data_IF_662242806790
#
_entry.id   IF_662242806790
#
_cell.length_a   1.000
_cell.length_b   1.000
_cell.length_c   1.000
_cell.angle_alpha   90.00
_cell.angle_beta   90.00
_cell.angle_gamma   90.00
#
_symmetry.space_group_name_H-M   'P 1'
#
loop_
_entity.id
_entity.type
_entity.pdbx_description
1 polymer ?
#
# COMPACT_ATOMS: atom_id res chain seq x y z
N UNK A 1 -54.62 1.29 29.73
CA UNK A 1 -55.44 1.41 28.20
C UNK A 1 -54.43 3.10 28.71
N UNK A 2 -54.04 3.80 27.29
CA UNK A 2 -53.05 2.85 26.21
C UNK A 2 -52.05 4.55 25.77
N UNK A 3 -51.00 3.13 24.63
CA UNK A 3 -49.95 3.79 24.73
C UNK A 3 -50.38 5.11 23.18
N UNK A 4 -49.47 5.88 23.13
CA UNK A 4 -49.35 6.47 21.75
C UNK A 4 -47.41 6.80 21.71
N UNK A 5 -46.87 6.41 21.01
CA UNK A 5 -46.05 6.59 20.13
C UNK A 5 -46.32 7.39 18.89
N UNK A 6 -45.10 7.97 18.44
CA UNK A 6 -44.51 9.07 17.29
C UNK A 6 -44.09 9.98 17.82
N UNK A 7 -42.62 9.99 16.87
CA UNK A 7 -42.37 9.32 15.53
C UNK A 7 -41.17 10.40 14.68
N UNK A 8 -40.20 10.13 14.34
CA UNK A 8 -40.02 10.06 13.10
C UNK A 8 -38.59 8.92 12.60
N UNK A 9 -39.08 8.41 11.73
CA UNK A 9 -38.28 7.33 11.47
C UNK A 9 -37.76 8.20 9.86
N UNK A 10 -36.51 9.05 9.85
CA UNK A 10 -36.05 9.42 8.75
C UNK A 10 -35.11 8.18 8.10
N UNK A 11 -35.72 6.77 7.17
CA UNK A 11 -35.15 6.48 6.00
C UNK A 11 -34.52 7.41 5.05
N UNK A 12 -33.27 7.71 5.03
CA UNK A 12 -32.50 8.56 3.78
C UNK A 12 -32.10 7.32 2.92
N UNK A 13 -33.32 7.23 1.65
CA UNK A 13 -32.50 6.21 0.62
C UNK A 13 -31.55 6.73 -0.20
N UNK A 14 -30.60 5.95 0.07
CA UNK A 14 -29.38 6.28 -0.68
C UNK A 14 -29.81 5.30 -1.86
N UNK A 15 -30.07 6.25 -2.91
CA UNK A 15 -29.87 5.65 -4.09
C UNK A 15 -28.54 5.01 -4.76
N UNK A 16 -28.73 3.28 -4.10
CA UNK A 16 -27.82 2.26 -4.63
C UNK A 16 -27.44 2.42 -6.31
N UNK A 17 -26.18 2.42 -7.18
CA UNK A 17 -26.36 2.82 -8.40
C UNK A 17 -26.49 0.81 -8.56
N UNK A 18 -27.72 1.14 -9.69
CA UNK A 18 -28.06 -0.62 -10.53
C UNK A 18 -26.41 -1.02 -11.40
N UNK A 19 -26.01 -2.17 -10.30
CA UNK A 19 -25.29 -2.88 -11.15
C UNK A 19 -24.18 -3.45 -9.87
N UNK A 20 -23.99 -2.93 -8.85
CA UNK A 20 -23.56 -3.20 -7.30
C UNK A 20 -24.78 -4.77 -7.22
N UNK A 21 -24.18 -5.94 -6.83
CA UNK A 21 -25.35 -6.86 -6.01
C UNK A 21 -25.28 -6.48 -4.78
N UNK A 22 -26.24 -6.57 -3.92
CA UNK A 22 -26.57 -6.39 -2.42
C UNK A 22 -25.02 -6.87 -1.58
N UNK A 23 -24.56 -6.24 -1.16
CA UNK A 23 -23.28 -6.19 -0.24
C UNK A 23 -23.72 -7.18 0.84
N UNK A 24 -22.70 -8.81 0.82
CA UNK A 24 -23.14 -9.81 1.49
C UNK A 24 -23.42 -9.56 3.18
N UNK A 25 -23.99 -10.28 3.54
CA UNK A 25 -24.58 -9.59 5.16
C UNK A 25 -23.57 -10.89 5.68
N UNK A 26 -22.82 -10.32 6.20
CA UNK A 26 -22.22 -10.75 7.45
C UNK A 26 -22.28 -10.93 8.78
N UNK A 27 -21.82 -11.44 9.78
CA UNK A 27 -21.80 -11.45 10.73
C UNK A 27 -21.10 -10.60 11.44
N UNK A 28 -21.39 -9.66 12.73
CA UNK A 28 -20.59 -8.30 12.81
C UNK A 28 -18.94 -8.79 13.74
N UNK A 29 -18.00 -7.73 13.13
CA UNK A 29 -16.75 -8.71 14.01
C UNK A 29 -16.07 -6.89 13.96
N UNK A 30 -15.54 -6.85 14.81
CA UNK A 30 -14.65 -5.83 15.64
C UNK A 30 -13.45 -5.33 14.48
N UNK A 31 -12.93 -4.32 14.77
CA UNK A 31 -11.60 -4.33 13.89
C UNK A 31 -10.56 -5.31 14.71
N UNK A 32 -10.24 -4.93 16.03
CA UNK A 32 -9.81 -5.84 16.29
C UNK A 32 -9.77 -7.36 16.36
N UNK A 33 -10.58 -7.83 16.72
CA UNK A 33 -10.96 -9.12 15.87
C UNK A 33 -10.77 -9.61 14.56
N UNK A 34 -11.20 -8.71 13.86
CA UNK A 34 -10.48 -8.57 12.10
C UNK A 34 -9.51 -8.47 11.86
N UNK A 35 -8.29 -7.74 12.38
CA UNK A 35 -6.99 -7.02 12.66
C UNK A 35 -6.31 -8.60 13.20
N UNK A 36 -6.85 -9.31 14.34
CA UNK A 36 -6.11 -10.27 15.20
C UNK A 36 -6.39 -11.86 13.99
N UNK A 37 -7.66 -11.88 13.23
CA UNK A 37 -7.95 -12.93 12.48
C UNK A 37 -6.57 -12.67 11.26
N UNK A 38 -6.74 -12.05 11.03
CA UNK A 38 -5.84 -11.63 9.69
C UNK A 38 -4.12 -12.40 10.06
N UNK A 39 -3.85 -11.98 11.46
CA UNK A 39 -2.26 -11.97 11.89
C UNK A 39 -2.61 -13.89 11.77
N UNK A 40 -4.00 -14.31 12.26
CA UNK A 40 -3.49 -15.75 12.81
C UNK A 40 -3.92 -16.53 11.20
N UNK A 41 -4.25 -15.59 10.33
CA UNK A 41 -4.92 -16.25 9.25
C UNK A 41 -3.65 -17.56 8.33
N UNK A 42 -4.08 -18.69 8.04
CA UNK A 42 -3.71 -19.62 7.08
C UNK A 42 -4.44 -19.79 6.18
N UNK A 43 -4.27 -19.26 4.85
CA UNK A 43 -5.17 -19.25 3.95
C UNK A 43 -5.12 -20.74 3.10
N UNK A 44 -3.84 -21.30 3.59
CA UNK A 44 -2.87 -22.45 2.56
C UNK A 44 -2.83 -21.80 1.23
N UNK A 45 -2.52 -22.61 0.35
CA UNK A 45 -2.33 -22.31 -1.17
C UNK A 45 -2.81 -21.69 -1.95
N UNK A 46 -2.32 -21.00 -2.62
CA UNK A 46 -3.57 -20.26 -3.67
C UNK A 46 -2.68 -19.33 -5.03
N UNK A 47 -3.54 -19.33 -5.63
CA UNK A 47 -2.66 -17.86 -7.33
C UNK A 47 -3.95 -17.24 -7.51
N UNK A 48 -3.65 -16.07 -8.02
CA UNK A 48 -4.41 -14.94 -8.80
C UNK A 48 -3.81 -13.84 -9.18
N UNK A 49 -4.74 -13.03 -9.61
CA UNK A 49 -4.42 -11.81 -10.55
C UNK A 49 -4.63 -10.63 -9.65
N UNK A 50 -3.51 -9.71 -9.66
CA UNK A 50 -4.03 -8.15 -8.56
C UNK A 50 -3.56 -7.36 -9.43
N UNK A 51 -4.45 -6.42 -9.44
CA UNK A 51 -5.05 -4.94 -10.39
C UNK A 51 -4.13 -4.05 -9.65
N UNK A 52 -3.47 -3.14 -9.95
CA UNK A 52 -2.83 -1.76 -9.41
C UNK A 52 -3.98 -0.62 -10.32
N UNK A 53 -4.77 -0.38 -9.67
CA UNK A 53 -5.59 1.30 -10.17
C UNK A 53 -4.73 2.45 -9.75
N UNK A 54 -3.97 2.96 -10.54
CA UNK A 54 -3.09 4.39 -9.78
C UNK A 54 -3.40 5.46 -10.48
N UNK A 55 -4.33 6.41 -9.82
CA UNK A 55 -4.93 7.70 -9.90
C UNK A 55 -4.20 8.89 -9.13
N UNK A 56 -3.02 8.73 -8.61
CA UNK A 56 -1.98 9.35 -7.71
C UNK A 56 -1.98 10.96 -8.31
N UNK A 57 -2.02 11.06 -9.49
CA UNK A 57 -1.23 12.34 -10.86
C UNK A 57 0.38 11.90 -10.79
N UNK A 58 1.10 10.73 -10.82
CA UNK A 58 2.07 10.96 -10.83
C UNK A 58 2.64 10.95 -12.34
N UNK A 59 4.19 11.27 -12.12
CA UNK A 59 4.43 11.82 -14.08
C UNK A 59 5.61 10.27 -14.14
N UNK A 60 5.46 9.84 -15.24
CA UNK A 60 6.00 8.74 -15.42
C UNK A 60 7.64 8.76 -15.31
N UNK A 61 8.21 7.96 -14.53
CA UNK A 61 9.28 8.58 -14.47
C UNK A 61 10.28 6.61 -15.09
N UNK A 62 11.40 7.16 -15.46
CA UNK A 62 12.23 6.07 -16.45
C UNK A 62 12.37 4.80 -15.79
N UNK A 63 13.26 5.10 -14.07
CA UNK A 63 13.09 4.23 -13.72
C UNK A 63 11.92 3.02 -12.92
N UNK A 64 10.65 3.97 -13.00
CA UNK A 64 9.49 3.06 -12.67
C UNK A 64 8.42 3.75 -13.19
N UNK A 65 8.54 3.40 -14.34
CA UNK A 65 7.23 3.71 -15.37
C UNK A 65 5.91 3.01 -14.54
N UNK A 66 5.83 2.05 -13.65
CA UNK A 66 4.62 1.14 -14.04
C UNK A 66 4.43 1.94 -12.35
N UNK A 67 5.34 3.26 -11.80
CA UNK A 67 4.38 4.24 -10.24
C UNK A 67 3.81 5.09 -11.40
N UNK A 68 3.71 5.26 -12.34
CA UNK A 68 2.88 6.40 -12.60
C UNK A 68 1.60 6.30 -12.73
N UNK A 69 0.61 7.15 -13.01
CA UNK A 69 -0.99 6.88 -13.42
C UNK A 69 -0.99 5.66 -14.06
N UNK A 70 -1.91 4.97 -14.28
CA UNK A 70 -2.64 3.96 -15.13
C UNK A 70 -3.02 2.60 -13.90
N UNK A 71 -2.75 1.54 -14.99
CA UNK A 71 -3.36 0.30 -14.48
C UNK A 71 -1.98 -0.88 -15.06
N UNK A 72 -1.90 -1.56 -13.56
CA UNK A 72 -0.76 -2.53 -13.60
C UNK A 72 -1.51 -3.75 -13.25
N UNK A 73 -1.13 -4.89 -13.80
CA UNK A 73 -1.36 -6.09 -13.39
C UNK A 73 0.00 -7.13 -13.09
N UNK A 74 -0.06 -7.96 -11.71
CA UNK A 74 0.20 -8.86 -11.24
C UNK A 74 -0.15 -10.29 -11.05
N UNK A 75 0.40 -11.25 -11.53
CA UNK A 75 0.02 -12.72 -11.00
C UNK A 75 0.55 -12.98 -9.50
N UNK A 76 0.11 -13.57 -8.49
CA UNK A 76 0.54 -14.13 -7.58
C UNK A 76 0.16 -15.65 -7.55
N UNK A 77 1.05 -15.97 -6.60
CA UNK A 77 1.00 -17.86 -6.24
C UNK A 77 1.72 -17.80 -5.02
N UNK A 78 1.29 -18.61 -4.12
CA UNK A 78 1.78 -18.74 -3.11
C UNK A 78 1.48 -20.27 -2.96
N UNK A 79 2.55 -21.24 -1.53
CA UNK A 79 2.29 -22.19 -1.64
C UNK A 79 1.94 -22.41 0.05
N UNK A 80 1.11 -21.36 0.17
CA UNK A 80 0.46 -20.77 1.88
C UNK A 80 1.87 -20.82 3.19
N UNK A 81 2.87 -21.33 2.85
CA UNK A 81 3.91 -20.93 3.70
C UNK A 81 5.03 -19.82 3.46
N UNK A 82 6.44 -20.42 2.83
CA UNK A 82 7.07 -19.31 2.58
C UNK A 82 7.63 -18.89 0.69
N UNK A 83 6.87 -20.20 0.32
CA UNK A 83 7.09 -19.73 -1.12
C UNK A 83 6.17 -19.20 -1.83
N UNK A 84 6.80 -18.32 -2.59
CA UNK A 84 5.59 -17.53 -3.56
C UNK A 84 6.25 -17.16 -4.83
N UNK A 85 5.72 -16.90 -5.92
CA UNK A 85 5.77 -16.41 -6.79
C UNK A 85 5.01 -14.57 -7.40
N UNK A 86 5.66 -13.73 -7.39
CA UNK A 86 5.04 -12.79 -8.45
C UNK A 86 5.69 -12.37 -9.55
N UNK A 87 4.34 -12.59 -10.53
CA UNK A 87 4.88 -11.53 -12.14
C UNK A 87 4.21 -10.89 -12.87
N UNK A 88 5.03 -9.93 -12.82
CA UNK A 88 4.36 -8.41 -13.41
C UNK A 88 4.59 -8.42 -14.76
N UNK A 89 4.07 -8.44 -16.00
CA UNK A 89 4.13 -8.19 -17.00
C UNK A 89 4.19 -6.83 -17.53
N UNK A 90 5.19 -6.31 -18.05
CA UNK A 90 5.95 -4.51 -18.49
C UNK A 90 5.67 -4.43 -20.10
N UNK A 91 4.84 -4.39 -20.85
CA UNK A 91 5.13 -4.52 -22.05
C UNK A 91 5.51 -5.68 -23.06
N UNK A 92 6.78 -5.58 -23.15
CA UNK A 92 7.56 -6.59 -24.07
C UNK A 92 8.35 -7.38 -22.92
N UNK A 93 8.49 -7.14 -21.48
CA UNK A 93 9.12 -7.30 -20.61
C UNK A 93 8.33 -7.66 -19.25
N UNK A 94 9.61 -8.70 -18.48
CA UNK A 94 8.78 -8.97 -17.27
C UNK A 94 9.84 -8.76 -15.72
N UNK A 95 9.11 -8.53 -15.00
CA UNK A 95 9.57 -8.40 -13.78
C UNK A 95 9.12 -9.97 -12.51
N UNK A 96 9.86 -10.62 -12.10
CA UNK A 96 9.03 -11.61 -11.50
C UNK A 96 9.96 -12.24 -10.41
N UNK A 97 9.18 -11.48 -9.37
CA UNK A 97 10.02 -12.10 -7.41
C UNK A 97 9.90 -13.74 -7.94
N UNK A 98 10.41 -14.67 -7.02
CA UNK A 98 10.32 -16.09 -6.26
C UNK A 98 11.23 -15.96 -5.28
N UNK A 99 10.08 -16.44 -4.34
CA UNK A 99 10.56 -16.46 -2.89
C UNK A 99 10.58 -18.61 -3.28
N UNK A 100 11.69 -19.12 -2.49
CA UNK A 100 11.59 -20.73 -2.87
C UNK A 100 12.01 -21.34 -1.32
N UNK A 101 11.38 -20.76 -0.20
CA UNK A 101 11.44 -20.80 0.87
C UNK A 101 12.64 -20.36 1.79
N UNK A 102 14.10 -19.93 1.53
CA UNK A 102 14.94 -19.56 1.97
C UNK A 102 15.96 -18.65 1.12
N UNK A 103 15.86 -18.11 -0.13
CA UNK A 103 16.31 -17.54 -1.07
C UNK A 103 14.72 -16.84 -1.65
N UNK A 104 15.07 -15.39 -1.80
CA UNK A 104 14.32 -14.28 -3.05
C UNK A 104 15.11 -14.13 -3.80
N UNK A 105 14.34 -14.54 -4.85
CA UNK A 105 14.84 -13.96 -6.30
C UNK A 105 13.92 -12.89 -6.84
N UNK A 106 14.57 -12.13 -7.78
CA UNK A 106 14.34 -10.75 -8.22
C UNK A 106 15.07 -11.12 -9.84
N UNK A 107 14.05 -11.20 -10.66
CA UNK A 107 14.21 -10.65 -11.76
C UNK A 107 13.71 -9.70 -12.66
N UNK A 108 14.89 -8.82 -13.57
CA UNK A 108 14.27 -7.76 -14.66
C UNK A 108 14.49 -8.16 -15.93
N UNK A 109 13.98 -8.47 -16.52
CA UNK A 109 13.77 -9.21 -18.43
C UNK A 109 14.18 -7.78 -19.09
N UNK A 110 14.19 -6.50 -18.74
CA UNK A 110 14.53 -5.67 -19.31
C UNK A 110 16.18 -5.18 -19.64
N UNK A 111 16.81 -5.93 -18.36
CA UNK A 111 18.27 -4.80 -18.17
C UNK A 111 19.20 -6.61 -17.95
N UNK A 112 18.11 -8.01 -17.72
CA UNK A 112 18.84 -9.36 -17.43
C UNK A 112 19.77 -9.24 -16.31
N UNK A 113 18.94 -8.62 -15.49
CA UNK A 113 19.25 -8.94 -13.95
C UNK A 113 18.85 -9.71 -13.02
N UNK A 114 19.40 -10.74 -12.58
CA UNK A 114 18.71 -11.27 -11.29
C UNK A 114 19.60 -10.84 -10.11
N UNK A 115 18.60 -10.36 -8.97
CA UNK A 115 19.09 -10.05 -7.75
C UNK A 115 18.98 -11.40 -6.85
N UNK A 116 19.68 -11.91 -5.75
CA UNK A 116 19.17 -13.01 -5.20
C UNK A 116 19.70 -12.50 -3.49
N UNK A 117 18.70 -12.88 -2.62
CA UNK A 117 18.74 -12.27 -1.16
C UNK A 117 18.26 -13.57 -0.58
N UNK A 118 18.84 -13.59 0.79
CA UNK A 118 18.62 -14.65 1.95
C UNK A 118 17.17 -13.77 2.39
N UNK A 119 16.18 -14.64 2.01
CA UNK A 119 14.73 -14.72 2.80
C UNK A 119 14.79 -14.25 4.23
N UNK A 120 14.31 -13.09 4.05
CA UNK A 120 14.61 -12.42 5.55
C UNK A 120 13.34 -12.90 6.77
N UNK A 121 13.42 -13.47 7.60
CA UNK A 121 12.35 -13.64 9.21
C UNK A 121 11.95 -12.35 9.29
N UNK A 122 10.73 -11.64 8.21
CA UNK A 122 9.70 -10.56 8.70
C UNK A 122 9.38 -10.64 10.03
N UNK A 123 9.08 -9.50 10.70
CA UNK A 123 8.34 -9.41 12.31
C UNK A 123 7.09 -10.30 11.88
N UNK A 124 6.24 -9.87 10.91
CA UNK A 124 4.97 -10.77 10.13
C UNK A 124 4.92 -12.66 10.55
N UNK A 125 6.56 -13.44 10.59
CA UNK A 125 6.38 -14.59 10.54
C UNK A 125 6.84 -15.19 11.75
N UNK A 126 7.25 -14.46 12.80
CA UNK A 126 6.87 -15.20 13.98
C UNK A 126 5.44 -14.44 14.45
N UNK A 127 4.58 -16.02 14.77
CA UNK A 127 3.40 -15.72 15.58
C UNK A 127 3.56 -15.09 16.23
N UNK A 128 3.03 -13.86 16.46
CA UNK A 128 3.02 -13.00 17.61
C UNK A 128 2.49 -13.77 18.73
N UNK A 129 3.65 -14.20 20.15
CA UNK A 129 2.97 -14.74 21.14
C UNK A 129 1.95 -14.90 21.43
N UNK A 130 1.32 -13.88 21.29
CA UNK A 130 -0.37 -13.49 21.63
C UNK A 130 -0.97 -12.59 20.58
N UNK A 131 -1.29 -13.02 19.63
CA UNK A 131 -2.04 -12.47 18.73
C UNK A 131 -3.23 -11.28 18.96
N UNK A 132 -3.38 -11.31 19.99
CA UNK A 132 -5.22 -10.85 20.09
C UNK A 132 -4.31 -9.46 20.74
N UNK A 133 -3.70 -9.44 21.73
CA UNK A 133 -2.74 -8.82 22.36
C UNK A 133 -1.97 -7.55 21.05
N UNK A 134 -1.52 -8.55 20.24
CA UNK A 134 -0.78 -7.68 19.07
C UNK A 134 -1.68 -6.47 18.56
N UNK A 135 -3.00 -7.33 18.11
CA UNK A 135 -4.13 -6.97 17.60
C UNK A 135 -4.47 -5.32 18.06
N UNK A 136 -4.83 -5.92 19.42
CA UNK A 136 -5.11 -4.53 20.42
C UNK A 136 -4.19 -3.53 20.49
N UNK A 137 -2.92 -3.50 20.53
CA UNK A 137 -1.74 -2.94 20.36
C UNK A 137 -1.82 -1.93 19.14
N UNK A 138 -2.22 -2.57 18.27
CA UNK A 138 -2.04 -1.79 16.42
C UNK A 138 -3.17 -1.28 16.94
N UNK A 139 -4.44 -1.58 16.69
CA UNK A 139 -5.61 -0.94 17.08
C UNK A 139 -5.55 0.74 17.91
N UNK A 140 -4.99 0.23 18.90
CA UNK A 140 -4.81 1.20 19.62
C UNK A 140 -3.78 2.02 19.26
N UNK A 141 -2.79 1.95 18.74
CA UNK A 141 -1.62 2.89 18.10
C UNK A 141 -2.60 3.39 16.92
N UNK A 142 -3.33 2.67 16.28
CA UNK A 142 -3.77 3.49 15.06
C UNK A 142 -4.88 4.42 15.44
N UNK A 143 -5.64 4.23 16.39
CA UNK A 143 -6.39 5.07 17.24
C UNK A 143 -6.04 6.26 17.74
N UNK A 144 -4.91 6.23 17.67
CA UNK A 144 -4.02 7.66 18.21
C UNK A 144 -4.44 9.06 17.41
N UNK A 145 -4.15 8.51 16.47
CA UNK A 145 -4.38 9.61 14.76
C UNK A 145 -5.79 9.07 13.85
N UNK A 146 -6.27 8.45 14.08
CA UNK A 146 -7.46 7.77 13.27
C UNK A 146 -8.58 6.98 14.03
N UNK A 147 -9.85 7.11 13.45
CA UNK A 147 -10.25 5.93 13.48
C UNK A 147 -10.41 4.79 13.07
N UNK A 148 -10.98 3.62 13.49
CA UNK A 148 -10.77 2.43 12.94
C UNK A 148 -11.76 1.41 13.42
N UNK A 149 -12.42 0.80 12.17
CA UNK A 149 -13.49 0.60 12.37
C UNK A 149 -13.69 -0.69 11.26
N UNK A 150 -14.80 -1.52 11.20
CA UNK A 150 -15.03 -2.01 10.42
C UNK A 150 -16.74 -1.70 9.84
N UNK A 151 -16.55 -0.81 8.74
CA UNK A 151 -17.88 -0.50 8.39
C UNK A 151 -18.21 -1.02 6.71
N UNK A 152 -19.04 -1.69 7.02
CA UNK A 152 -20.03 -2.28 5.56
C UNK A 152 -18.90 -3.79 5.35
N UNK A 153 -19.27 -4.33 4.07
CA UNK A 153 -18.97 -5.49 3.59
C UNK A 153 -18.96 -5.19 1.64
N UNK A 154 -17.92 -5.98 1.35
CA UNK A 154 -17.83 -5.66 0.07
C UNK A 154 -17.94 -7.23 -0.76
N UNK A 155 -17.50 -7.43 -2.00
CA UNK A 155 -17.54 -8.73 -3.07
C UNK A 155 -16.64 -8.04 -3.52
N UNK A 156 -15.36 -8.96 -3.20
CA UNK A 156 -13.77 -8.56 -4.50
C UNK A 156 -13.19 -10.40 -4.81
N UNK A 157 -13.21 -10.04 -6.24
CA UNK A 157 -12.77 -11.45 -6.86
C UNK A 157 -13.67 -12.88 -6.99
N UNK A 158 -15.24 -12.33 -6.44
CA UNK A 158 -16.25 -13.62 -6.21
C UNK A 158 -16.04 -13.80 -4.78
N UNK A 159 -15.47 -12.93 -3.84
CA UNK A 159 -15.29 -13.26 -2.31
C UNK A 159 -15.95 -12.31 -1.46
N UNK A 160 -16.97 -12.96 -0.48
CA UNK A 160 -17.62 -11.91 0.35
C UNK A 160 -16.19 -11.15 1.80
N UNK A 161 -16.17 -10.11 1.37
CA UNK A 161 -15.31 -9.13 2.51
C UNK A 161 -15.73 -8.52 3.53
N UNK A 162 -15.21 -8.10 4.55
CA UNK A 162 -15.12 -6.88 5.93
C UNK A 162 -14.47 -6.01 4.88
N UNK A 163 -14.97 -4.83 5.51
CA UNK A 163 -14.39 -3.63 4.63
C UNK A 163 -13.56 -2.58 5.79
N UNK A 164 -12.14 -3.06 6.61
CA UNK A 164 -11.82 -2.27 7.63
C UNK A 164 -11.54 -0.95 7.01
N UNK A 165 -11.76 0.41 7.55
CA UNK A 165 -11.65 1.45 7.54
C UNK A 165 -10.94 2.51 8.32
N UNK A 166 -9.60 3.21 8.39
CA UNK A 166 -9.08 3.90 8.61
C UNK A 166 -9.51 5.41 8.32
N UNK A 167 -9.90 6.20 9.04
CA UNK A 167 -10.22 7.36 8.57
C UNK A 167 -9.02 8.47 9.60
N UNK A 168 -8.57 9.56 9.20
CA UNK A 168 -7.39 10.20 10.11
C UNK A 168 -8.60 11.12 10.58
N UNK A 169 -7.66 11.56 12.16
CA UNK A 169 -9.04 12.20 13.35
C UNK A 169 -8.82 13.44 12.46
N UNK A 170 -9.61 14.21 12.72
CA UNK A 170 -10.04 15.60 12.44
C UNK A 170 -9.12 16.90 12.66
N UNK A 171 -8.24 15.92 13.49
CA UNK A 171 -6.91 17.48 13.99
C UNK A 171 -5.82 17.00 13.01
N UNK A 172 -5.79 16.16 12.14
CA UNK A 172 -4.65 15.44 11.17
C UNK A 172 -4.58 16.42 10.06
N UNK A 173 -3.95 17.38 9.37
CA UNK A 173 -3.41 17.91 8.31
C UNK A 173 -3.14 16.91 7.42
N UNK A 174 -3.75 16.17 6.72
CA UNK A 174 -3.54 14.89 5.57
C UNK A 174 -4.34 15.11 4.77
N UNK A 175 -4.13 14.86 2.97
CA UNK A 175 -4.69 14.79 2.22
C UNK A 175 -5.30 13.59 2.02
N UNK A 176 -5.49 12.70 2.89
CA UNK A 176 -6.25 11.31 2.74
C UNK A 176 -7.64 12.00 3.74
N UNK A 177 -8.42 11.44 2.73
CA UNK A 177 -10.08 11.29 3.79
C UNK A 177 -9.97 10.05 4.48
N UNK A 178 -9.25 8.64 3.88
CA UNK A 178 -9.51 7.70 4.24
C UNK A 178 -8.94 6.34 3.36
N UNK A 179 -8.54 5.19 4.21
CA UNK A 179 -7.86 3.93 3.62
C UNK A 179 -9.26 2.86 3.69
N UNK A 180 -9.36 2.09 2.99
CA UNK A 180 -9.84 0.89 3.23
C UNK A 180 -9.52 -0.21 2.87
N UNK A 181 -9.57 -1.94 3.18
CA UNK A 181 -9.43 -2.70 3.55
C UNK A 181 -9.84 -3.87 3.32
N UNK A 182 -10.61 -4.34 2.11
CA UNK A 182 -11.08 -5.42 2.81
C UNK A 182 -10.52 -6.67 2.74
N UNK A 183 -11.02 -7.69 3.62
CA UNK A 183 -10.73 -8.88 4.21
C UNK A 183 -11.69 -10.15 3.97
N UNK A 184 -10.96 -10.83 3.40
CA UNK A 184 -11.94 -12.42 2.99
C UNK A 184 -12.76 -12.96 4.29
N UNK A 185 -13.85 -13.01 4.20
CA UNK A 185 -14.71 -13.21 5.39
C UNK A 185 -14.02 -14.52 5.65
N UNK A 186 -13.90 -15.44 5.00
CA UNK A 186 -13.84 -17.46 5.21
C UNK A 186 -12.13 -17.35 5.67
N UNK A 187 -11.52 -17.01 4.76
CA UNK A 187 -10.07 -17.33 4.86
C UNK A 187 -9.39 -15.94 5.15
N UNK A 188 -9.66 -14.85 5.28
CA UNK A 188 -8.85 -13.62 6.51
C UNK A 188 -7.80 -13.09 5.95
N UNK A 189 -8.08 -13.27 4.26
CA UNK A 189 -6.73 -12.15 3.55
C UNK A 189 -7.13 -11.31 2.96
N UNK A 190 -6.12 -10.05 3.28
CA UNK A 190 -6.45 -8.89 2.61
C UNK A 190 -7.03 -9.03 0.93
N UNK A 191 -8.01 -8.61 0.49
CA UNK A 191 -8.28 -9.43 -1.21
C UNK A 191 -8.21 -7.51 -1.72
N UNK A 192 -8.10 -6.17 -1.32
CA UNK A 192 -8.23 -4.92 -1.61
C UNK A 192 -7.83 -3.77 -0.98
N UNK A 193 -7.15 -3.03 -0.94
CA UNK A 193 -6.63 -1.69 -0.49
C UNK A 193 -6.98 -0.75 -1.54
N UNK A 194 -7.87 0.34 -0.87
CA UNK A 194 -8.40 1.74 -1.14
C UNK A 194 -7.97 2.57 -0.62
N UNK A 195 -7.07 3.79 -1.57
CA UNK A 195 -6.95 5.08 -0.75
C UNK A 195 -7.84 5.66 -1.29
N UNK A 196 -8.41 6.89 -0.38
CA UNK A 196 -9.38 7.48 -1.09
C UNK A 196 -8.82 9.05 -0.54
N UNK A 197 -8.60 10.11 -1.58
CA UNK A 197 -8.63 11.08 -1.18
C UNK A 197 -9.48 12.51 -0.84
N UNK A 198 -9.25 13.61 0.03
CA UNK A 198 -9.98 14.43 0.03
C UNK A 198 -10.47 15.27 -0.83
N UNK A 199 -11.62 14.97 -1.12
CA UNK A 199 -12.41 15.89 -2.12
C UNK A 199 -12.35 15.30 -3.52
N UNK A 200 -12.26 14.04 -3.50
CA UNK A 200 -12.66 13.41 -4.45
C UNK A 200 -13.65 11.81 -3.79
N UNK A 201 -14.36 11.55 -4.53
CA UNK A 201 -15.06 10.80 -4.72
C UNK A 201 -14.34 9.00 -5.06
N UNK A 202 -13.84 9.20 -6.49
CA UNK A 202 -12.90 7.90 -6.86
C UNK A 202 -11.53 8.05 -6.65
N UNK A 203 -11.33 6.82 -5.68
CA UNK A 203 -10.05 6.33 -5.52
C UNK A 203 -8.81 6.88 -6.01
N UNK A 204 -7.69 7.03 -5.04
CA UNK A 204 -6.46 7.77 -5.74
C UNK A 204 -5.43 6.59 -5.95
N UNK A 205 -5.96 5.73 -5.62
CA UNK A 205 -5.34 4.08 -5.36
C UNK A 205 -6.41 2.91 -4.91
N UNK A 206 -6.24 1.96 -5.43
CA UNK A 206 -6.63 0.15 -5.71
C UNK A 206 -6.16 -0.23 -6.04
N UNK A 207 -5.60 -1.01 -5.16
CA UNK A 207 -4.66 -2.70 -5.02
C UNK A 207 -5.56 -3.72 -4.20
N UNK A 208 -5.88 -4.59 -5.74
CA UNK A 208 -6.67 -5.79 -5.33
C UNK A 208 -6.88 -7.08 -6.04
N UNK A 209 -7.03 -8.01 -5.66
CA UNK A 209 -7.40 -9.37 -6.74
C UNK A 209 -8.55 -9.13 -7.76
N UNK A 210 -8.47 -9.21 -8.52
CA UNK A 210 -9.35 -9.59 -9.91
C UNK A 210 -9.98 -11.27 -9.80
N UNK A 211 -9.03 -12.29 -9.71
CA UNK A 211 -9.57 -13.08 -9.19
C UNK A 211 -8.37 -13.94 -8.47
N UNK A 212 -9.00 -14.46 -7.45
CA UNK A 212 -8.17 -15.53 -6.55
C UNK A 212 -8.92 -16.80 -6.47
N UNK A 213 -8.04 -17.90 -6.36
CA UNK A 213 -8.72 -19.41 -6.23
C UNK A 213 -7.43 -20.28 -5.45
N UNK A 214 -7.91 -20.46 -4.34
CA UNK A 214 -7.70 -21.27 -3.20
C UNK A 214 -7.37 -22.86 -3.29
N UNK A 215 -5.94 -23.38 -3.22
CA UNK A 215 -5.85 -24.72 -4.08
C UNK A 215 -4.24 -25.01 -4.09
N UNK A 216 -3.94 -26.58 -3.88
CA UNK A 216 -2.01 -26.78 -4.34
C UNK A 216 -1.67 -26.14 -5.40
N UNK A 217 -0.52 -25.75 -5.38
CA UNK A 217 0.26 -25.03 -6.57
C UNK A 217 1.29 -26.05 -7.18
N UNK A 218 1.25 -25.77 -8.35
CA UNK A 218 3.26 -26.70 -9.18
C UNK A 218 4.32 -26.41 -8.38
N UNK A 219 4.82 -26.87 -7.50
CA UNK A 219 5.65 -26.59 -6.76
C UNK A 219 7.14 -26.29 -7.92
N UNK A 220 7.25 -26.78 -9.01
CA UNK A 220 8.22 -25.86 -10.12
C UNK A 220 8.01 -24.19 -10.08
N UNK A 221 6.54 -23.87 -9.57
CA UNK A 221 6.54 -22.23 -9.71
C UNK A 221 7.03 -21.42 -8.68
N UNK A 222 7.73 -22.44 -7.87
CA UNK A 222 8.72 -21.85 -6.61
C UNK A 222 10.23 -21.89 -6.75
N UNK A 223 10.14 -22.86 -7.79
CA UNK A 223 11.93 -22.72 -8.25
C UNK A 223 12.44 -21.36 -9.30
N UNK A 224 13.63 -21.25 -9.09
CA UNK A 224 13.95 -20.01 -9.76
C UNK A 224 15.54 -20.22 -10.62
N UNK A 225 15.36 -20.67 -11.64
CA UNK A 225 16.53 -20.67 -12.70
C UNK A 225 16.98 -19.65 -13.26
N UNK A 226 18.30 -18.51 -12.79
CA UNK A 226 18.55 -17.80 -14.07
C UNK A 226 18.72 -17.92 -15.23
N UNK A 227 17.67 -17.02 -16.29
CA UNK A 227 18.36 -17.64 -17.62
C UNK A 227 19.21 -16.64 -18.07
N UNK A 228 20.37 -17.85 -19.05
CA UNK A 228 21.67 -17.82 -19.31
C UNK A 228 21.70 -16.50 -20.49
N UNK A 229 22.78 -15.99 -19.98
CA UNK A 229 23.05 -14.61 -19.64
C UNK A 229 23.12 -13.69 -18.65
N UNK A 230 22.32 -14.17 -17.98
CA UNK A 230 21.58 -13.09 -17.23
C UNK A 230 22.65 -12.83 -15.78
N UNK A 231 22.51 -11.36 -15.83
CA UNK A 231 23.47 -11.07 -14.91
C UNK A 231 23.84 -11.01 -13.34
N UNK A 232 24.51 -12.20 -11.88
CA UNK A 232 23.33 -12.15 -11.24
C UNK A 232 23.97 -11.71 -9.89
N UNK A 233 23.24 -10.94 -9.26
CA UNK A 233 23.85 -9.98 -8.30
C UNK A 233 23.32 -10.34 -6.44
N UNK A 234 24.14 -10.49 -6.01
CA UNK A 234 23.97 -10.86 -4.56
C UNK A 234 23.88 -9.90 -3.08
N UNK A 235 22.80 -9.88 -2.83
CA UNK A 235 21.89 -8.76 -1.68
C UNK A 235 21.81 -9.26 -0.09
N UNK A 236 22.44 -8.81 0.84
CA UNK A 236 22.12 -9.20 1.95
C UNK A 236 20.75 -8.77 2.18
N UNK A 237 20.07 -10.04 3.56
CA UNK A 237 18.54 -9.90 3.63
C UNK A 237 18.34 -8.31 3.84
N UNK A 238 19.24 -7.86 4.36
CA UNK A 238 18.60 -6.05 4.97
C UNK A 238 19.67 -5.04 4.39
N UNK A 239 19.68 -5.55 2.92
CA UNK A 239 20.06 -3.96 2.40
C UNK A 239 18.87 -3.03 2.37
N UNK A 240 18.79 -2.46 2.97
CA UNK A 240 18.12 -1.25 3.37
C UNK A 240 18.85 -0.78 1.98
N UNK A 241 17.94 0.23 0.72
CA UNK A 241 18.72 0.87 0.04
C UNK A 241 19.39 1.78 0.53
N UNK A 242 20.00 2.23 1.43
CA UNK A 242 21.09 3.25 2.10
C UNK A 242 21.95 2.53 1.75
N UNK A 243 22.52 3.30 0.42
CA UNK A 243 23.48 3.24 -0.40
C UNK A 243 24.92 3.45 1.34
N UNK A 244 25.79 3.24 1.58
CA UNK A 244 26.82 3.47 2.74
C UNK A 244 27.31 4.78 2.19
N UNK A 245 26.70 5.72 3.13
CA UNK A 245 27.25 6.85 2.85
C UNK A 245 25.89 8.42 2.60
N UNK A 246 24.37 7.49 2.54
CA UNK A 246 23.59 7.86 2.29
C UNK A 246 22.77 8.81 3.40
N UNK A 247 23.04 10.06 3.75
CA UNK A 247 22.25 10.50 5.13
C UNK A 247 20.53 9.96 5.84
N UNK A 248 20.44 9.50 6.86
CA UNK A 248 19.35 9.30 7.53
C UNK A 248 18.35 10.05 7.03
N UNK A 249 16.94 9.36 7.06
CA UNK A 249 16.03 10.55 6.47
C UNK A 249 15.60 10.90 7.85
N UNK A 250 15.24 12.62 7.78
CA UNK A 250 14.46 13.08 8.78
C UNK A 250 13.03 12.74 8.99
N UNK A 251 12.18 12.14 10.30
CA UNK A 251 10.80 12.68 10.22
C UNK A 251 10.30 13.68 11.21
N UNK A 252 9.43 14.32 10.66
CA UNK A 252 9.13 15.35 11.10
C UNK A 252 7.20 15.36 11.21
N UNK A 253 6.77 15.67 12.44
CA UNK A 253 5.45 14.88 12.76
C UNK A 253 4.92 13.53 12.86
N UNK A 254 4.04 13.14 13.18
CA UNK A 254 3.44 12.02 13.59
C UNK A 254 1.63 11.56 13.20
N UNK A 255 1.43 10.23 12.90
CA UNK A 255 0.59 9.96 12.00
C UNK A 255 0.33 10.39 10.39
N UNK A 256 -1.01 10.82 10.60
CA UNK A 256 -1.10 11.25 8.92
C UNK A 256 -0.68 12.70 8.82
N UNK A 257 -0.14 13.45 9.75
CA UNK A 257 0.66 14.50 9.48
C UNK A 257 2.39 14.04 9.21
N UNK A 258 2.67 12.94 9.00
CA UNK A 258 4.13 12.59 9.00
C UNK A 258 5.06 13.24 7.44
N UNK A 259 6.03 13.49 8.06
CA UNK A 259 6.99 14.64 6.44
C UNK A 259 8.22 14.14 6.82
N UNK A 260 8.63 12.71 5.60
CA UNK A 260 9.77 12.15 5.33
C UNK A 260 10.67 13.28 5.12
N UNK A 261 12.06 13.87 5.67
CA UNK A 261 12.93 14.34 4.48
C UNK A 261 14.10 13.74 4.38
N UNK A 262 14.71 13.89 3.28
CA UNK A 262 15.81 13.06 2.97
C UNK A 262 16.59 13.81 1.74
N UNK A 263 17.75 13.66 1.88
CA UNK A 263 18.79 14.57 0.97
C UNK A 263 18.95 13.37 -0.50
N UNK A 264 18.41 13.93 -2.02
CA UNK A 264 18.78 13.90 -2.84
C UNK A 264 19.36 13.22 -3.23
N UNK A 265 20.21 11.75 -3.57
CA UNK A 265 21.42 11.82 -4.23
C UNK A 265 22.24 12.29 -5.04
N UNK A 266 23.85 12.99 -4.93
CA UNK A 266 24.21 13.80 -5.91
C UNK A 266 24.62 13.25 -6.90
N UNK A 267 23.96 13.70 -8.48
CA UNK A 267 24.60 13.11 -9.46
C UNK A 267 23.06 12.75 -10.44
N UNK A 268 23.04 13.56 -11.35
CA UNK A 268 22.02 13.35 -12.67
C UNK A 268 20.70 13.14 -11.97
N UNK A 269 19.77 13.79 -12.08
CA UNK A 269 18.46 13.95 -12.74
C UNK A 269 17.69 14.90 -12.18
N UNK A 270 18.02 16.00 -11.48
CA UNK A 270 17.44 17.36 -10.63
C UNK A 270 16.82 18.35 -11.92
N UNK A 271 17.06 18.66 -12.77
CA UNK A 271 16.73 19.36 -14.20
C UNK A 271 15.16 19.40 -14.64
N UNK A 272 15.19 18.07 -14.79
CA UNK A 272 14.03 17.71 -15.58
C UNK A 272 12.94 17.47 -14.69
N UNK A 273 13.29 16.83 -13.26
CA UNK A 273 12.14 17.29 -12.02
C UNK A 273 11.65 18.40 -11.86
N UNK A 274 12.53 19.17 -11.94
CA UNK A 274 12.38 20.54 -11.77
C UNK A 274 11.90 21.64 -12.53
N UNK A 275 11.39 21.31 -13.66
CA UNK A 275 10.84 22.08 -14.88
C UNK A 275 9.32 21.17 -14.93
N UNK A 276 8.92 20.37 -13.97
CA UNK A 276 7.57 19.77 -13.72
C UNK A 276 6.90 20.54 -12.57
N UNK A 277 7.51 20.83 -11.71
CA UNK A 277 7.47 21.26 -10.26
C UNK A 277 6.86 22.65 -10.10
N UNK A 278 6.05 23.47 -9.61
CA UNK A 278 5.50 24.81 -9.20
C UNK A 278 6.38 25.30 -8.69
N UNK A 279 6.70 26.55 -8.42
CA UNK A 279 8.08 27.35 -8.42
C UNK A 279 7.39 27.35 -6.81
N UNK A 280 7.89 27.39 -5.32
CA UNK A 280 7.98 27.70 -4.12
C UNK A 280 8.65 27.97 -3.40
N UNK A 281 8.91 28.73 -2.25
CA UNK A 281 9.77 29.57 -1.36
C UNK A 281 9.24 29.61 0.04
N UNK A 282 9.99 29.69 1.09
CA UNK A 282 9.61 29.57 2.26
C UNK A 282 11.23 30.28 3.16
N UNK A 283 10.78 30.03 4.33
CA UNK A 283 12.11 30.31 5.35
C UNK A 283 13.21 29.02 4.86
N UNK A 284 12.92 28.27 4.93
CA UNK A 284 14.08 27.05 4.57
C UNK A 284 14.54 26.76 2.96
N UNK A 285 14.11 27.95 2.43
CA UNK A 285 14.65 28.71 0.93
C UNK A 285 13.83 28.32 -0.12
N UNK A 286 14.53 27.80 -1.12
CA UNK A 286 13.49 27.64 -2.57
C UNK A 286 13.79 26.69 -2.81
N UNK A 287 12.55 26.15 -3.62
CA UNK A 287 12.16 24.61 -4.68
C UNK A 287 11.25 24.64 -5.39
N UNK A 288 11.03 23.50 -5.38
CA UNK A 288 9.90 22.83 -6.97
C UNK A 288 9.12 21.89 -5.60
N UNK A 289 7.70 22.58 -5.87
CA UNK A 289 6.48 21.54 -5.18
C UNK A 289 5.46 20.60 -6.33
N UNK A 290 5.83 19.53 -6.34
CA UNK A 290 5.03 18.38 -6.81
C UNK A 290 3.73 17.75 -5.73
N UNK A 291 2.73 18.32 -6.65
CA UNK A 291 1.62 17.66 -5.50
C UNK A 291 0.59 16.36 -6.60
N UNK A 292 -0.21 15.74 -6.01
CA UNK A 292 -0.72 14.61 -6.47
C UNK A 292 -2.17 14.51 -5.33
N UNK A 293 -3.07 13.72 -6.12
CA UNK A 293 -4.08 13.08 -5.42
C UNK A 293 -4.13 12.85 -3.64
N UNK A 294 -3.13 12.36 -3.31
CA UNK A 294 -3.14 12.23 -1.87
C UNK A 294 -1.52 12.46 -1.10
N UNK A 295 -0.71 13.89 -2.03
CA UNK A 295 0.18 14.05 -1.26
C UNK A 295 1.00 14.81 -2.31
N UNK A 296 1.62 15.61 -1.21
CA UNK A 296 3.13 16.63 -2.15
C UNK A 296 3.89 16.49 -1.78
N UNK A 297 4.76 16.27 -2.29
CA UNK A 297 6.59 16.48 -2.35
C UNK A 297 7.10 17.84 -2.84
N UNK A 298 8.29 18.45 -1.96
CA UNK A 298 8.93 19.14 -2.48
C UNK A 298 10.67 19.01 -2.25
N UNK A 299 11.08 19.60 -3.51
CA UNK A 299 12.66 19.76 -3.57
C UNK A 299 12.72 20.95 -3.50
N UNK A 300 13.72 20.63 -3.12
CA UNK A 300 14.61 22.01 -2.66
C UNK A 300 15.81 22.31 -3.02
N UNK A 301 16.29 24.01 -3.67
CA UNK A 301 17.56 23.66 -4.35
C UNK A 301 18.61 23.81 -3.74
N UNK A 302 18.78 23.23 -2.06
CA UNK A 302 19.71 22.51 -1.75
C UNK A 302 19.68 21.20 -1.76
N UNK A 303 18.95 20.23 -2.18
CA UNK A 303 18.77 19.28 -2.50
C UNK A 303 18.20 18.23 -1.52
N UNK A 304 17.43 18.74 -0.43
CA UNK A 304 16.80 18.13 0.44
C UNK A 304 15.62 17.52 -0.48
N UNK A 305 14.60 16.60 -0.12
CA UNK A 305 13.58 16.18 -0.73
C UNK A 305 12.85 15.59 0.39
N UNK A 306 11.26 17.13 1.22
CA UNK A 306 10.45 16.54 2.03
C UNK A 306 8.99 16.06 0.73
N UNK A 307 8.52 14.99 1.69
CA UNK A 307 7.56 13.93 0.95
C UNK A 307 6.32 13.49 2.23
N UNK A 308 4.66 13.93 1.65
CA UNK A 308 4.39 13.27 2.84
C UNK A 308 2.60 13.25 2.36
N UNK A 309 1.60 12.91 3.20
CA UNK A 309 0.84 12.58 2.49
C UNK A 309 -0.29 13.94 2.92
N UNK A 310 0.49 15.22 2.79
CA UNK A 310 -0.47 16.18 3.84
C UNK A 310 0.01 17.33 2.90
N UNK A 311 -0.88 18.80 2.72
CA UNK A 311 -1.07 19.69 2.50
C UNK A 311 0.94 20.44 2.32
N UNK A 312 1.06 21.19 0.91
CA UNK A 312 2.08 22.13 0.57
C UNK A 312 2.38 22.95 2.52
N UNK A 313 1.51 23.59 2.82
CA UNK A 313 1.76 23.84 4.14
C UNK A 313 2.68 23.33 5.58
N UNK A 314 2.38 21.46 5.33
CA UNK A 314 2.78 21.00 6.45
C UNK A 314 4.19 20.88 5.98
N UNK A 315 4.36 20.32 4.92
CA UNK A 315 6.04 20.28 4.75
C UNK A 315 6.87 21.84 4.36
N UNK A 316 5.97 22.47 4.44
CA UNK A 316 7.26 24.20 4.42
C UNK A 316 7.71 24.26 5.72
N UNK A 317 6.31 24.15 7.00
CA UNK A 317 6.82 23.80 8.40
C UNK A 317 7.99 22.73 8.65
N UNK A 318 7.51 21.47 8.20
CA UNK A 318 8.44 20.67 8.40
C UNK A 318 9.76 21.19 8.10
N UNK A 319 10.14 21.39 6.96
CA UNK A 319 11.10 22.29 5.95
C UNK A 319 12.03 22.86 6.86
N UNK A 320 11.28 23.93 7.97
CA UNK A 320 12.11 24.50 8.92
C UNK A 320 12.86 23.98 9.97
N UNK A 321 12.48 23.07 10.41
CA UNK A 321 12.97 21.79 11.43
C UNK A 321 14.03 21.85 11.35
#
# INVERSE_FOLDING_TARGET
>A
MGAALAGAVGLGLLAVPAGAGAAPELPPVTAEELISSVMTADPGPFNGTVKLDNQLGLPALPQLPQAANGTSTATVWSDGDRKGRVSLPTGQTERTLVADGTTVWSWNSADRTVTKSPESEGPHRRPAADPTAAATEVVKHLRATSTVDVDGTAEVAGRSAYELVLAPAPTERTLLREVRVAVDAEKRVPLQLTVLATGSSDPALRLGFTDLTFGAQDPSLFTFTPPPGATVQERPAHAEDAKPGAAKPTVVGDGWDTVVIAKAPTGERAPELAALGKPVSGPWGNGREFTTAVGTAIVTDDGRIAVGAVPEQVLTEALTK
#
